data_IF_618261449993
#
_entry.id   IF_618261449993
#
_cell.length_a   1.000
_cell.length_b   1.000
_cell.length_c   1.000
_cell.angle_alpha   90.00
_cell.angle_beta   90.00
_cell.angle_gamma   90.00
#
_symmetry.space_group_name_H-M   'P 1'
#
loop_
_entity.id
_entity.type
_entity.pdbx_description
1 polymer ?
#
# COMPACT_ATOMS: atom_id res chain seq x y z
N UNK A 1 5.82 -16.33 2.18
CA UNK A 1 4.92 -16.58 1.17
C UNK A 1 5.05 -15.48 0.05
N UNK A 2 5.00 -16.15 -1.11
CA UNK A 2 5.21 -15.34 -2.58
C UNK A 2 3.86 -15.09 -3.26
N UNK A 3 3.66 -13.98 -3.91
CA UNK A 3 2.44 -13.87 -4.42
C UNK A 3 3.15 -13.10 -6.15
N UNK A 4 2.27 -14.10 -7.05
CA UNK A 4 2.70 -13.06 -8.19
C UNK A 4 1.70 -11.54 -8.93
N UNK A 5 2.82 -10.37 -9.01
CA UNK A 5 1.97 -9.45 -9.32
C UNK A 5 1.92 -9.24 -11.09
N UNK A 6 1.11 -8.76 -11.23
CA UNK A 6 1.64 -8.76 -12.97
C UNK A 6 2.05 -7.03 -13.02
N UNK A 7 3.12 -6.40 -14.13
CA UNK A 7 3.48 -5.43 -14.48
C UNK A 7 2.62 -4.95 -15.93
N UNK A 8 2.08 -3.95 -15.43
CA UNK A 8 1.34 -3.75 -16.86
C UNK A 8 1.81 -2.28 -16.92
N UNK A 9 1.31 -1.71 -18.82
CA UNK A 9 1.87 -0.48 -18.72
C UNK A 9 0.25 0.32 -18.62
N UNK A 10 0.34 1.34 -17.50
CA UNK A 10 -0.29 2.80 -17.55
C UNK A 10 -0.07 3.60 -18.89
N UNK A 11 -1.19 3.85 -19.49
CA UNK A 11 -1.45 4.75 -20.85
C UNK A 11 -2.00 6.04 -20.21
N UNK A 12 -1.43 6.85 -19.90
CA UNK A 12 -1.33 7.97 -20.00
C UNK A 12 -1.33 8.96 -21.45
N UNK A 13 -1.97 9.43 -22.10
CA UNK A 13 -2.12 10.12 -23.49
C UNK A 13 -1.12 10.80 -23.82
N UNK A 14 0.12 10.92 -22.80
CA UNK A 14 1.89 11.58 -23.00
C UNK A 14 2.95 10.48 -22.87
N UNK A 15 2.46 9.47 -21.69
CA UNK A 15 3.40 9.25 -21.31
C UNK A 15 2.98 7.60 -21.09
N UNK A 16 4.13 6.61 -21.83
CA UNK A 16 3.51 4.73 -20.97
C UNK A 16 4.72 4.72 -20.01
N UNK A 17 3.64 4.65 -18.46
CA UNK A 17 4.68 4.55 -17.51
C UNK A 17 3.96 2.93 -16.64
N UNK A 18 5.15 1.75 -15.99
CA UNK A 18 4.97 0.98 -15.32
C UNK A 18 3.79 0.80 -14.25
N UNK A 19 3.03 -0.07 -14.61
CA UNK A 19 1.95 -0.23 -13.30
C UNK A 19 2.35 -1.69 -12.29
N UNK A 20 2.08 -1.31 -11.61
CA UNK A 20 1.69 -2.78 -10.17
C UNK A 20 0.50 -3.01 -10.22
N UNK A 21 -0.42 -4.03 -10.47
CA UNK A 21 -1.61 -4.49 -9.88
C UNK A 21 -1.61 -5.72 -8.98
N UNK A 22 -1.76 -5.45 -7.79
CA UNK A 22 -1.95 -6.16 -6.53
C UNK A 22 -3.39 -6.53 -6.51
N UNK A 23 -3.86 -8.05 -6.39
CA UNK A 23 -5.13 -8.43 -6.10
C UNK A 23 -4.99 -9.57 -5.43
N UNK A 24 -6.20 -9.88 -4.75
CA UNK A 24 -6.76 -10.79 -3.87
C UNK A 24 -6.90 -10.94 -2.50
N UNK A 25 -7.59 -11.98 -1.85
CA UNK A 25 -7.84 -11.72 -0.36
C UNK A 25 -6.74 -11.65 0.72
N UNK A 26 -5.71 -12.47 0.00
CA UNK A 26 -4.28 -11.98 0.90
C UNK A 26 -4.03 -10.50 1.41
N UNK A 27 -3.75 -9.65 0.39
CA UNK A 27 -4.15 -8.20 1.05
C UNK A 27 -4.82 -7.93 1.84
N UNK A 28 -6.54 -8.14 2.31
CA UNK A 28 -7.00 -8.15 3.48
C UNK A 28 -6.60 -8.74 4.47
N UNK A 29 -5.95 -10.10 4.26
CA UNK A 29 -5.71 -11.27 4.87
C UNK A 29 -4.51 -10.56 5.86
N UNK A 30 -3.34 -9.97 5.03
CA UNK A 30 -2.24 -9.22 5.67
C UNK A 30 -2.62 -7.41 6.17
N UNK A 31 -3.75 -7.26 6.47
CA UNK A 31 -4.26 -5.80 7.00
C UNK A 31 -4.55 -4.98 6.15
N UNK A 32 -4.14 -4.99 5.24
CA UNK A 32 -4.76 -3.40 3.78
C UNK A 32 -5.96 -3.86 3.65
N UNK A 33 -6.33 -2.38 3.47
CA UNK A 33 -8.42 -2.28 3.26
C UNK A 33 -7.89 -1.08 2.21
N UNK A 34 -9.08 -0.89 1.74
CA UNK A 34 -9.64 0.01 0.49
C UNK A 34 -9.38 1.00 1.16
N UNK A 35 -8.54 2.33 0.67
CA UNK A 35 -8.76 3.86 1.06
C UNK A 35 -7.77 3.99 1.69
N UNK A 36 -6.90 2.84 2.58
CA UNK A 36 -5.34 2.99 3.10
C UNK A 36 -4.64 3.95 2.59
N UNK A 37 -3.90 4.36 2.82
CA UNK A 37 -2.36 5.33 2.93
C UNK A 37 -1.40 4.09 3.10
N UNK A 38 -0.74 4.00 1.83
CA UNK A 38 0.67 3.34 2.03
C UNK A 38 1.58 4.04 2.11
N UNK A 39 3.05 3.20 2.52
CA UNK A 39 4.53 4.00 2.52
C UNK A 39 4.68 2.91 1.71
N UNK A 40 5.58 3.35 0.50
CA UNK A 40 6.13 2.91 -0.35
C UNK A 40 7.45 3.43 -0.70
N UNK A 41 8.69 2.39 0.25
CA UNK A 41 10.14 2.41 -0.27
C UNK A 41 10.63 2.07 -1.68
N UNK A 42 11.03 2.71 -2.30
CA UNK A 42 11.64 2.49 -3.58
C UNK A 42 13.39 1.76 -3.07
N UNK A 43 13.89 0.79 -3.92
CA UNK A 43 15.37 0.00 -3.47
C UNK A 43 15.68 -0.41 -4.98
N UNK A 44 16.80 -0.79 -4.58
CA UNK A 44 17.39 -1.28 -6.33
C UNK A 44 17.01 -2.81 -6.24
N UNK A 45 15.91 -3.05 -7.23
CA UNK A 45 16.08 -4.06 -7.09
C UNK A 45 14.21 -4.20 -6.75
N UNK A 46 13.71 -3.86 -5.88
CA UNK A 46 12.70 -3.92 -4.79
C UNK A 46 11.95 -3.08 -4.20
N UNK A 47 10.48 -3.28 -4.18
CA UNK A 47 9.72 -2.22 -3.31
C UNK A 47 9.22 -2.85 -2.10
N UNK A 48 9.02 -2.13 -1.17
CA UNK A 48 8.72 -2.10 0.10
C UNK A 48 6.90 -1.58 0.19
N UNK A 49 6.36 -2.49 0.50
CA UNK A 49 5.24 -1.43 1.18
C UNK A 49 4.55 -1.82 1.98
N UNK A 50 4.48 -0.84 3.11
CA UNK A 50 3.77 -0.58 4.83
C UNK A 50 2.08 -0.31 4.48
N UNK A 51 1.68 -0.45 5.35
CA UNK A 51 0.57 0.22 5.61
C UNK A 51 1.21 1.27 7.09
N UNK A 52 0.95 2.46 7.38
CA UNK A 52 1.71 3.11 8.36
C UNK A 52 0.52 2.47 9.16
N UNK A 53 0.96 2.42 10.53
CA UNK A 53 0.47 2.14 11.96
C UNK A 53 -0.53 3.72 11.62
N UNK A 54 -1.74 3.68 12.17
CA UNK A 54 -2.60 4.62 12.61
C UNK A 54 -2.47 4.68 14.28
N UNK A 55 -1.52 5.79 14.34
CA UNK A 55 -1.52 5.99 15.92
C UNK A 55 -3.03 6.60 16.30
N UNK A 56 -3.89 5.81 17.18
CA UNK A 56 -4.73 6.53 17.90
C UNK A 56 -4.36 7.24 18.74
N UNK A 57 -4.05 8.65 18.37
CA UNK A 57 -3.80 9.24 19.99
C UNK A 57 -5.33 9.02 20.67
N UNK A 58 -5.01 8.64 21.74
CA UNK A 58 -6.26 8.55 23.08
C UNK A 58 -5.77 9.63 23.68
N UNK A 59 -7.01 10.76 23.40
CA UNK A 59 -6.68 11.64 24.02
C UNK A 59 -7.51 11.08 25.30
N UNK A 60 -6.97 10.83 26.20
CA UNK A 60 -7.19 10.43 27.89
C UNK A 60 -7.83 12.25 27.85
N UNK A 61 -9.05 11.92 28.42
CA UNK A 61 -9.60 13.29 28.96
C UNK A 61 -8.95 13.78 30.36
N UNK A 62 -8.95 14.77 30.39
CA UNK A 62 -9.01 15.74 31.85
C UNK A 62 -9.66 15.76 32.69
N UNK A 63 -9.94 15.03 33.37
CA UNK A 63 -10.80 15.06 34.92
C UNK A 63 -10.00 16.59 35.61
N UNK A 64 -11.34 16.85 35.69
CA UNK A 64 -11.21 18.42 36.91
C UNK A 64 -11.54 17.62 38.19
#
# INVERSE_FOLDING_TARGET
>A
MHRKATVTSYFDARVTVPMIRLRGHWLKRAGFREGDALRIEVQDGRLVLTRPEVSTRISFGKEH
#
